data_IF_901232265273
#
_entry.id   IF_901232265273
#
_cell.length_a   1.000
_cell.length_b   1.000
_cell.length_c   1.000
_cell.angle_alpha   90.00
_cell.angle_beta   90.00
_cell.angle_gamma   90.00
#
_symmetry.space_group_name_H-M   'P 1'
#
loop_
_entity.id
_entity.type
_entity.pdbx_description
1 polymer ?
#
# COMPACT_ATOMS: atom_id res chain seq x y z
N UNK A 1 -20.32 12.02 9.50
CA UNK A 1 -18.84 12.13 9.76
C UNK A 1 -18.13 11.17 8.22
N UNK A 2 -17.68 12.07 7.67
CA UNK A 2 -16.88 11.28 6.59
C UNK A 2 -15.81 10.33 7.05
N UNK A 3 -16.26 9.26 6.51
CA UNK A 3 -15.76 7.53 7.11
C UNK A 3 -14.12 8.08 6.61
N UNK A 4 -12.97 8.09 7.11
CA UNK A 4 -11.97 8.13 6.49
C UNK A 4 -11.51 6.74 5.91
N UNK A 5 -12.06 5.79 4.78
CA UNK A 5 -11.93 4.78 4.17
C UNK A 5 -10.32 4.33 4.37
N UNK A 6 -9.59 3.35 4.98
CA UNK A 6 -8.67 3.33 5.46
C UNK A 6 -8.66 1.95 4.56
N UNK A 7 -7.88 1.29 3.94
CA UNK A 7 -7.41 0.21 3.37
C UNK A 7 -5.94 0.00 3.15
N UNK A 8 -5.64 -0.87 4.17
CA UNK A 8 -3.96 -1.29 3.55
C UNK A 8 -3.89 -2.77 2.51
N UNK A 9 -2.54 -2.81 2.12
CA UNK A 9 -2.33 -3.16 1.08
C UNK A 9 -0.89 -4.09 2.23
N UNK A 10 -1.01 -5.62 2.40
CA UNK A 10 -0.11 -6.20 2.81
C UNK A 10 1.01 -7.38 1.97
N UNK A 11 2.19 -7.21 2.14
CA UNK A 11 2.69 -7.63 1.34
C UNK A 11 4.13 -8.31 2.20
N UNK A 12 5.12 -9.52 1.54
CA UNK A 12 5.93 -9.92 2.47
C UNK A 12 7.18 -10.01 1.29
N UNK A 13 8.30 -9.19 2.06
CA UNK A 13 9.65 -10.05 0.71
C UNK A 13 10.04 -11.15 1.01
N UNK A 14 11.03 -11.37 0.68
CA UNK A 14 12.26 -12.84 0.37
C UNK A 14 12.70 -13.03 2.08
N UNK A 15 13.05 -11.88 2.74
CA UNK A 15 13.07 -12.60 3.89
C UNK A 15 12.74 -12.33 4.71
N UNK A 16 11.43 -12.09 4.73
CA UNK A 16 9.90 -12.87 5.88
C UNK A 16 9.59 -11.34 6.29
N UNK A 17 9.83 -10.34 5.91
CA UNK A 17 9.40 -8.77 6.66
C UNK A 17 8.28 -8.45 5.92
N UNK A 18 7.66 -8.11 6.50
CA UNK A 18 6.31 -7.73 6.21
C UNK A 18 6.39 -6.05 5.65
N UNK A 19 6.04 -5.91 4.67
CA UNK A 19 5.45 -4.11 3.93
C UNK A 19 4.19 -4.02 4.30
N UNK A 20 3.75 -3.06 4.71
CA UNK A 20 2.51 -2.08 4.38
C UNK A 20 1.92 -1.18 3.57
N UNK A 21 1.54 -0.97 3.17
CA UNK A 21 0.89 0.17 2.41
C UNK A 21 -0.56 1.06 2.79
N UNK A 22 -0.73 1.34 2.75
CA UNK A 22 -2.17 2.36 3.23
C UNK A 22 -2.71 3.33 2.45
N UNK A 23 -3.54 3.00 1.88
CA UNK A 23 -4.95 3.92 0.81
C UNK A 23 -5.43 4.79 2.10
N UNK A 24 -5.30 5.66 1.88
CA UNK A 24 -6.17 6.84 2.74
C UNK A 24 -6.95 7.31 2.05
N UNK A 25 -8.28 7.64 1.68
CA UNK A 25 -9.37 8.42 1.28
C UNK A 25 -9.54 9.86 2.22
N UNK A 26 -9.01 11.50 1.39
CA UNK A 26 -8.71 12.27 1.51
C UNK A 26 -9.87 13.43 0.83
N UNK A 27 -11.05 13.23 1.35
CA UNK A 27 -12.10 13.89 0.33
C UNK A 27 -12.18 12.98 -1.29
N UNK A 28 -12.00 14.04 -2.30
CA UNK A 28 -11.95 13.06 -3.29
C UNK A 28 -9.99 12.65 -4.28
N UNK A 29 -9.55 12.86 -3.23
CA UNK A 29 -7.97 12.41 -3.01
C UNK A 29 -8.04 10.71 -2.80
N UNK A 30 -7.42 10.21 -3.17
CA UNK A 30 -6.59 8.77 -2.21
C UNK A 30 -5.05 9.57 -2.29
N UNK A 31 -4.78 9.24 -0.56
CA UNK A 31 -2.95 8.92 -1.00
C UNK A 31 -2.85 7.71 -0.53
N UNK A 32 -1.62 7.29 -0.60
CA UNK A 32 -1.04 5.88 -0.75
C UNK A 32 0.30 6.38 0.53
N UNK A 33 0.38 5.52 1.07
CA UNK A 33 1.74 5.58 2.35
C UNK A 33 1.87 4.33 2.37
N UNK A 34 3.49 4.04 2.05
CA UNK A 34 4.27 2.70 2.67
C UNK A 34 4.48 3.18 4.47
N UNK A 35 4.19 2.49 5.48
CA UNK A 35 4.37 2.52 6.36
C UNK A 35 5.71 1.87 6.71
N UNK A 36 6.75 1.09 6.17
CA UNK A 36 7.54 0.90 6.23
C UNK A 36 9.07 1.85 6.18
N UNK A 37 8.85 2.55 4.73
CA UNK A 37 9.66 3.67 4.20
C UNK A 37 9.19 4.82 4.42
N UNK A 38 8.06 5.19 4.79
CA UNK A 38 7.58 6.74 4.37
C UNK A 38 7.03 7.05 3.62
N UNK A 39 7.54 6.58 2.59
CA UNK A 39 6.99 6.57 0.92
C UNK A 39 5.56 7.30 1.00
N UNK A 40 5.23 7.98 0.43
CA UNK A 40 3.66 8.90 -0.03
C UNK A 40 3.46 9.24 -1.65
N UNK A 41 2.41 8.90 -1.71
CA UNK A 41 1.59 9.66 -3.31
C UNK A 41 0.46 9.35 -3.40
N UNK A 42 -0.03 10.95 -3.92
CA UNK A 42 -1.92 10.82 -3.86
C UNK A 42 -1.90 10.23 -5.50
N UNK A 43 -2.93 9.59 -5.46
CA UNK A 43 -3.31 8.82 -6.61
C UNK A 43 -5.18 8.96 -6.75
N UNK A 44 -5.18 9.35 -7.96
CA UNK A 44 -6.94 9.46 -8.07
C UNK A 44 -7.23 8.35 -8.76
N UNK A 45 -6.51 7.43 -9.46
CA UNK A 45 -6.76 6.02 -10.11
C UNK A 45 -5.72 5.12 -9.66
N UNK A 46 -6.68 3.78 -9.42
CA UNK A 46 -5.81 2.67 -8.81
C UNK A 46 -4.89 2.75 -7.99
N UNK A 47 -5.24 3.11 -6.86
CA UNK A 47 -4.40 3.05 -5.68
C UNK A 47 -4.07 1.93 -5.22
N UNK A 48 -4.46 1.00 -5.07
CA UNK A 48 -4.02 -0.23 -4.84
C UNK A 48 -2.89 -0.84 -5.83
N UNK A 49 -2.99 -1.15 -6.99
CA UNK A 49 -2.09 -1.17 -7.90
C UNK A 49 -1.03 -0.54 -7.69
N UNK A 50 -1.06 0.58 -7.32
CA UNK A 50 0.31 1.93 -7.05
C UNK A 50 0.94 1.36 -5.69
N UNK A 51 0.05 0.31 -4.98
CA UNK A 51 0.73 0.20 -3.66
C UNK A 51 1.40 -0.84 -3.23
N UNK A 52 0.77 -2.11 -4.75
CA UNK A 52 1.56 -3.28 -4.91
C UNK A 52 2.97 -3.21 -6.10
N UNK A 53 2.15 -1.96 -6.74
CA UNK A 53 4.04 -1.51 -7.80
C UNK A 53 5.01 -1.42 -6.62
N UNK A 54 4.74 -0.22 -5.28
CA UNK A 54 5.71 -0.04 -4.75
C UNK A 54 6.09 -1.00 -3.44
N UNK A 55 5.71 -1.71 -3.65
CA UNK A 55 5.83 -3.08 -2.55
C UNK A 55 6.88 -4.07 -3.15
N UNK A 56 6.63 -4.36 -4.63
CA UNK A 56 7.40 -5.31 -5.67
C UNK A 56 8.68 -4.31 -6.09
N UNK A 57 8.47 -3.29 -6.24
CA UNK A 57 9.92 -2.35 -6.66
C UNK A 57 11.06 -1.92 -5.84
N UNK A 58 10.38 -1.15 -4.95
CA UNK A 58 10.96 -0.86 -3.81
C UNK A 58 11.43 -1.42 -2.46
N UNK A 59 11.14 -2.72 -2.46
CA UNK A 59 11.00 -3.80 -1.60
C UNK A 59 11.00 -5.09 -1.34
N UNK A 60 10.45 -5.04 -3.00
CA UNK A 60 10.71 -7.10 -3.57
C UNK A 60 9.57 -7.64 -2.78
N UNK A 61 8.40 -7.12 -2.47
CA UNK A 61 7.65 -7.41 -1.23
C UNK A 61 6.80 -8.07 -2.31
N UNK A 62 7.03 -9.06 -2.75
CA UNK A 62 6.22 -9.89 -3.72
C UNK A 62 4.96 -11.20 -3.05
N UNK A 63 5.41 -11.75 -2.13
CA UNK A 63 4.71 -12.49 -1.28
C UNK A 63 3.68 -12.14 -0.76
N UNK A 64 2.44 -12.74 -0.94
CA UNK A 64 1.11 -12.13 -0.50
C UNK A 64 1.08 -13.58 0.49
N UNK A 65 0.70 -12.84 1.64
CA UNK A 65 0.39 -13.80 3.05
C UNK A 65 -1.05 -14.63 2.81
N UNK A 66 -1.88 -14.11 2.26
CA UNK A 66 -3.52 -14.63 1.69
C UNK A 66 -3.58 -15.39 0.94
N UNK A 67 -2.62 -15.43 -0.32
CA UNK A 67 -2.73 -16.76 -1.32
C UNK A 67 -2.06 -18.47 -0.82
N UNK A 68 -3.28 -18.53 -1.14
CA UNK A 68 -3.13 -20.61 -0.88
C UNK A 68 -3.34 -20.21 -2.48
#
# INVERSE_FOLDING_TARGET
MPQIDTSKVSRWDQHGREHVVRVQRIGVQRTIRCDTCGWRRGAQFLPWLKAEEHLAEAHQATVDPAGT
#
